data_IF_998325034841
#
_entry.id   IF_998325034841
#
_cell.length_a   1.000
_cell.length_b   1.000
_cell.length_c   1.000
_cell.angle_alpha   90.00
_cell.angle_beta   90.00
_cell.angle_gamma   90.00
#
_symmetry.space_group_name_H-M   'P 1'
#
loop_
_entity.id
_entity.type
_entity.pdbx_description
1 polymer ?
#
# COMPACT_ATOMS: atom_id res chain seq x y z
N UNK A 1 22.47 -19.50 -16.00
CA UNK A 1 22.61 -17.85 -16.11
C UNK A 1 21.53 -17.80 -14.99
N UNK A 2 21.32 -17.70 -13.65
CA UNK A 2 20.16 -17.60 -13.03
C UNK A 2 19.74 -16.54 -13.23
N UNK A 3 18.06 -16.50 -12.95
CA UNK A 3 16.70 -15.36 -13.31
C UNK A 3 17.40 -13.83 -12.49
N UNK A 4 17.60 -12.87 -12.45
CA UNK A 4 17.73 -11.85 -12.61
C UNK A 4 16.38 -10.95 -11.64
N UNK A 5 15.52 -11.67 -10.80
CA UNK A 5 14.63 -11.10 -10.13
C UNK A 5 14.36 -10.62 -8.45
N UNK A 6 14.31 -9.07 -8.42
CA UNK A 6 13.97 -8.39 -7.16
C UNK A 6 14.24 -8.75 -6.16
N UNK A 7 13.60 -10.21 -5.98
CA UNK A 7 13.25 -10.51 -4.84
C UNK A 7 14.58 -11.57 -4.34
N UNK A 8 15.95 -11.51 -4.63
CA UNK A 8 16.86 -12.12 -3.92
C UNK A 8 18.06 -11.20 -3.09
N UNK A 9 17.60 -9.77 -3.88
CA UNK A 9 18.36 -8.42 -2.97
C UNK A 9 17.22 -8.47 -1.82
N UNK A 10 16.60 -8.74 -1.46
CA UNK A 10 16.00 -8.32 0.03
C UNK A 10 16.36 -9.45 1.00
N UNK A 11 17.10 -8.79 2.01
CA UNK A 11 17.85 -9.61 2.81
C UNK A 11 17.29 -9.99 4.51
N UNK A 12 15.59 -9.71 4.22
CA UNK A 12 14.81 -10.14 4.97
C UNK A 12 13.73 -11.60 4.43
N UNK A 13 12.91 -11.74 5.98
CA UNK A 13 11.66 -12.66 5.67
C UNK A 13 10.67 -12.12 4.96
N UNK A 14 10.54 -12.65 3.63
CA UNK A 14 9.37 -12.64 3.17
C UNK A 14 8.43 -13.06 3.18
N UNK A 15 7.70 -12.07 4.02
CA UNK A 15 6.02 -12.26 4.66
C UNK A 15 4.96 -12.05 3.85
N UNK A 16 4.29 -13.55 3.47
CA UNK A 16 2.93 -13.07 2.65
C UNK A 16 1.54 -12.64 3.88
N UNK A 17 1.41 -11.62 3.29
CA UNK A 17 -0.16 -11.52 3.93
C UNK A 17 -1.17 -12.62 3.93
N UNK A 18 -1.14 -13.21 4.86
CA UNK A 18 -2.62 -14.22 5.03
C UNK A 18 -3.84 -14.26 4.45
N UNK A 19 -4.25 -14.02 3.55
CA UNK A 19 -5.92 -13.71 3.40
C UNK A 19 -6.98 -14.35 3.54
N UNK A 20 -7.45 -14.26 4.24
CA UNK A 20 -8.82 -14.50 4.82
C UNK A 20 -9.79 -14.78 3.62
N UNK A 21 -9.46 -13.88 2.87
CA UNK A 21 -10.52 -14.40 1.69
C UNK A 21 -10.16 -15.66 1.30
N UNK A 22 -11.52 -15.93 0.42
CA UNK A 22 -11.21 -17.25 -0.29
C UNK A 22 -11.17 -16.64 -1.83
N UNK A 23 -11.12 -15.48 -2.23
CA UNK A 23 -11.21 -14.90 -3.42
C UNK A 23 -10.96 -13.02 -3.36
N UNK A 24 -10.08 -12.97 -4.30
CA UNK A 24 -9.60 -11.44 -3.92
C UNK A 24 -9.62 -10.71 -5.45
N UNK A 25 -10.35 -9.71 -5.65
CA UNK A 25 -10.42 -8.75 -6.58
C UNK A 25 -9.26 -8.14 -6.79
N UNK A 26 -8.05 -8.43 -7.86
CA UNK A 26 -6.73 -7.14 -7.75
C UNK A 26 -7.55 -6.24 -9.03
N UNK A 27 -6.37 -5.05 -7.95
CA UNK A 27 -7.71 -3.87 -8.82
C UNK A 27 -6.78 -2.69 -10.38
N UNK A 28 -7.30 -3.29 -11.13
CA UNK A 28 -6.94 -2.80 -12.57
C UNK A 28 -6.05 -1.83 -13.16
N UNK A 29 -5.97 -0.86 -11.97
CA UNK A 29 -5.74 0.40 -11.86
C UNK A 29 -4.08 0.39 -11.58
N UNK A 30 -3.71 -0.84 -10.63
CA UNK A 30 -2.12 -1.37 -10.53
C UNK A 30 -1.27 -1.77 -11.71
N UNK A 31 -0.24 -1.21 -11.99
CA UNK A 31 0.57 -1.33 -13.66
C UNK A 31 1.87 -0.67 -13.07
N UNK A 32 2.58 -1.76 -13.84
CA UNK A 32 4.38 -1.38 -13.47
C UNK A 32 4.41 -0.63 -14.74
N UNK A 33 5.25 0.43 -14.52
CA UNK A 33 5.33 1.14 -15.83
C UNK A 33 6.59 1.74 -15.55
N UNK A 34 7.48 2.20 -17.14
CA UNK A 34 8.80 2.74 -16.88
C UNK A 34 9.00 4.11 -16.49
N UNK A 35 9.47 4.18 -15.56
CA UNK A 35 10.09 5.76 -15.27
C UNK A 35 10.49 6.46 -16.37
N UNK A 36 9.96 7.33 -16.71
CA UNK A 36 10.18 7.48 -17.97
C UNK A 36 10.56 9.06 -17.51
N UNK A 37 10.73 9.57 -16.61
CA UNK A 37 11.71 10.47 -15.99
C UNK A 37 12.60 10.38 -15.63
N UNK A 38 13.29 9.27 -15.73
CA UNK A 38 15.02 8.69 -15.57
C UNK A 38 15.74 8.92 -16.38
N UNK A 39 14.78 9.43 -17.48
CA UNK A 39 15.44 9.92 -19.09
C UNK A 39 16.52 11.19 -19.53
N UNK A 40 16.51 11.80 -18.21
CA UNK A 40 17.58 13.13 -18.25
C UNK A 40 18.79 13.01 -17.38
N UNK A 41 19.99 12.68 -18.48
CA UNK A 41 20.98 13.00 -17.51
C UNK A 41 22.15 11.34 -17.56
N UNK A 42 23.14 11.31 -18.69
CA UNK A 42 23.75 10.20 -18.22
C UNK A 42 23.57 8.67 -19.07
N UNK A 43 23.89 8.12 -20.47
CA UNK A 43 23.77 7.21 -21.30
C UNK A 43 23.80 6.15 -20.30
N UNK A 44 22.70 5.75 -19.90
CA UNK A 44 23.40 4.10 -18.87
C UNK A 44 21.23 3.51 -19.59
N UNK A 45 21.72 2.36 -19.81
CA UNK A 45 20.65 1.45 -20.29
C UNK A 45 19.58 0.93 -18.51
N UNK A 46 19.07 1.68 -17.44
CA UNK A 46 18.27 1.56 -16.33
C UNK A 46 17.75 1.53 -16.58
N UNK A 47 16.83 1.06 -17.36
CA UNK A 47 15.50 1.07 -17.39
C UNK A 47 14.64 1.00 -15.87
N UNK A 48 14.21 2.29 -15.13
CA UNK A 48 13.73 1.75 -13.94
C UNK A 48 12.13 1.77 -13.85
N UNK A 49 11.64 1.02 -13.16
CA UNK A 49 9.97 0.66 -13.05
C UNK A 49 9.49 1.03 -11.82
N UNK A 50 8.33 1.82 -12.35
CA UNK A 50 7.88 2.19 -10.71
C UNK A 50 6.71 1.59 -11.06
N UNK A 51 5.69 1.09 -9.52
CA UNK A 51 4.32 0.89 -9.64
C UNK A 51 3.48 1.95 -9.30
N UNK A 52 2.73 2.12 -10.47
CA UNK A 52 1.38 2.93 -10.26
C UNK A 52 0.36 2.36 -9.03
N UNK A 53 -0.52 2.82 -8.85
CA UNK A 53 -1.76 2.61 -7.96
C UNK A 53 -2.66 3.60 -7.62
N UNK A 54 -3.76 3.24 -7.37
CA UNK A 54 -5.12 4.03 -6.53
C UNK A 54 -4.47 4.61 -5.23
N UNK A 55 -4.18 5.61 -5.08
CA UNK A 55 -4.28 6.03 -3.03
C UNK A 55 -5.43 6.59 -2.93
N UNK A 56 -5.61 6.02 -1.35
CA UNK A 56 -6.63 6.27 -0.49
C UNK A 56 -5.77 7.19 0.94
N UNK A 57 -6.72 7.79 1.25
CA UNK A 57 -6.26 8.64 2.80
C UNK A 57 -7.20 7.43 3.61
N UNK A 58 -6.59 7.43 4.71
CA UNK A 58 -7.36 6.93 5.99
C UNK A 58 -8.11 7.96 6.27
N UNK A 59 -9.07 7.62 7.02
CA UNK A 59 -9.93 8.36 7.88
C UNK A 59 -10.55 7.90 9.20
N UNK A 60 -10.68 8.72 10.37
CA UNK A 60 -11.74 8.02 11.46
C UNK A 60 -10.92 6.80 12.23
N UNK A 61 -9.38 6.73 11.99
CA UNK A 61 -8.62 5.81 12.60
C UNK A 61 -7.20 5.77 13.25
N UNK A 62 -6.92 5.12 13.77
CA UNK A 62 -5.14 5.51 14.11
C UNK A 62 -4.43 4.00 14.10
N UNK A 63 -2.98 4.05 14.05
CA UNK A 63 -2.48 2.90 13.78
C UNK A 63 -1.45 3.10 15.00
N UNK A 64 -1.66 1.91 15.73
CA UNK A 64 -0.50 1.72 16.93
C UNK A 64 0.67 0.98 16.66
N UNK A 65 1.62 0.83 17.82
CA UNK A 65 3.04 0.88 17.50
C UNK A 65 2.97 -0.55 17.12
N UNK A 66 2.29 -1.45 17.19
CA UNK A 66 2.14 -3.03 16.84
C UNK A 66 1.38 -3.17 15.55
N UNK A 67 0.99 -1.65 14.88
CA UNK A 67 0.24 -1.77 13.33
C UNK A 67 -0.87 -2.31 13.11
N UNK A 68 -1.44 -2.47 14.50
CA UNK A 68 -3.33 -2.22 14.86
C UNK A 68 -3.61 -1.25 14.22
N UNK A 69 -4.87 -1.17 13.20
CA UNK A 69 -5.56 -0.16 12.82
C UNK A 69 -6.64 -0.11 13.96
N UNK A 70 -6.99 0.76 14.02
CA UNK A 70 -8.03 1.16 15.41
C UNK A 70 -9.20 2.24 14.89
N UNK A 71 -10.59 2.23 15.32
CA UNK A 71 -11.49 3.27 14.75
C UNK A 71 -11.15 4.11 16.21
N UNK A 72 -12.66 5.29 16.60
CA UNK A 72 -12.59 6.23 17.53
C UNK A 72 -12.74 5.01 18.62
N UNK A 73 -13.76 4.48 18.36
CA UNK A 73 -13.80 2.88 19.54
C UNK A 73 -13.68 1.93 20.05
N UNK A 74 -11.85 2.02 19.73
CA UNK A 74 -10.50 1.14 19.75
C UNK A 74 -11.38 -0.33 18.95
N UNK A 75 -11.97 -0.25 18.06
CA UNK A 75 -12.52 -1.11 17.40
C UNK A 75 -11.21 -1.86 16.39
N UNK A 76 -10.66 -2.88 16.38
CA UNK A 76 -9.59 -3.56 15.10
C UNK A 76 -10.56 -3.31 13.32
N UNK A 77 -9.67 -2.34 12.99
CA UNK A 77 -10.39 -2.15 11.38
C UNK A 77 -9.53 -2.20 10.49
N UNK A 78 -8.38 -2.90 10.75
CA UNK A 78 -7.10 -3.01 9.69
C UNK A 78 -5.63 -3.54 10.48
N UNK A 79 -5.01 -4.10 9.66
CA UNK A 79 -4.10 -4.40 10.18
C UNK A 79 -2.54 -3.81 9.03
N UNK A 80 -1.52 -3.67 9.74
CA UNK A 80 -0.50 -3.25 9.05
C UNK A 80 1.03 -4.42 9.30
N UNK A 81 1.55 -4.38 8.15
CA UNK A 81 2.81 -5.14 8.61
C UNK A 81 4.14 -4.19 8.22
N UNK A 82 4.55 -3.67 8.79
CA UNK A 82 5.74 -2.40 9.06
C UNK A 82 6.51 -3.11 8.28
N UNK A 83 7.54 -2.98 6.87
CA UNK A 83 8.58 -3.26 6.24
C UNK A 83 10.02 -3.15 7.09
N UNK A 84 9.87 -2.00 8.23
CA UNK A 84 10.77 -1.70 9.55
C UNK A 84 9.73 -1.28 10.85
N UNK A 85 10.72 -0.74 11.86
CA UNK A 85 10.67 -0.80 12.86
C UNK A 85 9.86 0.78 12.64
N UNK A 86 8.59 0.72 13.16
CA UNK A 86 8.32 2.72 12.67
C UNK A 86 8.86 3.15 13.72
N UNK A 87 9.19 3.79 13.54
CA UNK A 87 9.93 4.41 13.84
C UNK A 87 9.26 5.86 14.55
N UNK A 88 9.22 6.65 15.77
CA UNK A 88 8.46 7.93 16.20
C UNK A 88 7.38 8.66 15.65
N UNK A 89 7.87 8.94 14.34
CA UNK A 89 6.55 9.51 13.58
C UNK A 89 6.34 9.15 12.25
N UNK A 90 5.34 8.28 11.90
CA UNK A 90 4.61 8.22 10.37
C UNK A 90 4.17 9.26 10.22
N UNK A 91 4.36 9.92 8.92
CA UNK A 91 4.40 11.21 8.11
C UNK A 91 2.56 10.87 7.38
N UNK A 92 1.96 11.53 7.07
CA UNK A 92 0.71 10.92 6.31
C UNK A 92 1.19 10.47 5.37
N UNK A 93 0.24 8.95 6.18
CA UNK A 93 0.42 7.61 5.36
C UNK A 93 -1.11 7.76 4.60
N UNK A 94 -0.54 7.09 3.47
CA UNK A 94 -1.61 7.11 2.29
C UNK A 94 -1.51 5.69 1.68
N UNK A 95 -2.86 4.99 1.54
CA UNK A 95 -3.21 3.65 1.20
C UNK A 95 -3.12 3.55 -0.38
N UNK A 96 -2.22 2.46 -0.82
CA UNK A 96 -2.10 2.25 -2.41
C UNK A 96 -3.05 1.03 -2.19
N UNK A 97 -3.91 0.96 -3.23
CA UNK A 97 -5.24 0.10 -3.39
C UNK A 97 -4.51 -0.91 -4.30
N UNK A 98 -4.39 -2.79 -3.94
CA UNK A 98 -3.88 -3.53 -4.66
C UNK A 98 -5.09 -4.04 -4.58
N UNK A 99 -5.86 -4.59 -4.24
CA UNK A 99 -7.18 -5.28 -4.40
C UNK A 99 -8.37 -5.00 -3.20
N UNK A 100 -9.23 -6.10 -3.53
CA UNK A 100 -10.47 -6.36 -2.29
C UNK A 100 -10.65 -7.84 -2.07
N UNK A 101 -11.80 -8.12 -1.41
CA UNK A 101 -12.59 -9.32 -1.47
C UNK A 101 -13.76 -9.24 -2.33
N UNK A 102 -13.67 -9.95 -2.48
CA UNK A 102 -14.96 -10.54 -3.49
C UNK A 102 -16.26 -10.53 -2.90
N UNK A 103 -16.24 -11.84 -1.77
CA UNK A 103 -17.13 -11.64 -0.60
C UNK A 103 -16.76 -11.98 0.59
N UNK A 104 -17.86 -10.89 1.30
CA UNK A 104 -18.08 -10.65 2.40
C UNK A 104 -18.46 -11.84 3.41
N UNK A 105 -17.56 -12.63 3.79
CA UNK A 105 -17.94 -13.87 4.74
C UNK A 105 -18.28 -13.10 6.29
N UNK A 106 -19.25 -13.42 6.51
CA UNK A 106 -20.44 -13.24 7.81
C UNK A 106 -21.73 -12.73 7.48
N UNK A 107 -22.36 -13.27 8.50
CA UNK A 107 -23.95 -13.66 8.05
C UNK A 107 -24.20 -12.40 9.63
N UNK A 108 -24.90 -11.62 9.09
CA UNK A 108 -26.06 -10.31 10.37
C UNK A 108 -25.03 -9.42 10.74
N UNK A 109 -25.42 -8.01 10.11
CA UNK A 109 -24.55 -6.91 10.40
C UNK A 109 -23.67 -6.36 10.10
N UNK A 110 -23.18 -5.94 8.42
CA UNK A 110 -22.57 -5.06 7.74
C UNK A 110 -21.33 -5.71 7.46
N UNK A 111 -21.05 -6.77 7.48
CA UNK A 111 -19.31 -6.97 7.70
C UNK A 111 -19.14 -6.15 6.49
N UNK A 112 -17.64 -5.66 6.93
CA UNK A 112 -17.02 -4.45 5.55
C UNK A 112 -16.47 -5.20 4.97
N UNK A 113 -16.63 -5.05 3.69
CA UNK A 113 -15.45 -5.62 2.83
C UNK A 113 -13.87 -4.53 2.84
N UNK A 114 -12.98 -5.64 3.12
CA UNK A 114 -11.66 -5.06 2.94
C UNK A 114 -10.39 -5.10 2.32
N UNK A 115 -10.07 -3.81 2.11
CA UNK A 115 -9.27 -3.78 1.22
C UNK A 115 -7.47 -4.20 1.59
N UNK A 116 -6.95 -5.08 0.59
CA UNK A 116 -5.46 -4.93 0.27
C UNK A 116 -4.71 -3.79 -0.03
N UNK A 117 -3.97 -3.58 0.65
CA UNK A 117 -3.00 -2.45 0.67
C UNK A 117 -1.85 -2.01 0.56
N UNK A 118 -0.98 -1.42 -0.13
CA UNK A 118 0.18 -0.92 0.40
C UNK A 118 0.51 0.43 0.88
N UNK A 119 0.79 0.33 2.31
CA UNK A 119 0.59 1.44 2.98
C UNK A 119 2.23 2.69 2.41
N UNK A 120 2.30 3.58 2.68
CA UNK A 120 2.67 4.86 1.70
C UNK A 120 3.23 5.73 2.61
N UNK A 121 4.62 6.34 2.87
CA UNK A 121 5.18 7.80 3.24
C UNK A 121 5.39 8.49 1.86
N UNK A 122 4.99 9.46 2.25
CA UNK A 122 5.74 10.35 1.15
C UNK A 122 7.11 10.80 1.48
N UNK A 123 7.93 10.92 0.47
CA UNK A 123 9.52 10.58 0.55
C UNK A 123 9.45 12.50 1.00
N UNK A 124 11.08 12.07 1.83
CA UNK A 124 10.96 13.76 2.94
C UNK A 124 11.98 14.29 2.13
N UNK A 125 13.03 13.85 1.35
CA UNK A 125 14.12 13.92 0.13
C UNK A 125 13.58 15.16 -1.28
N UNK A 126 12.57 14.33 -2.07
CA UNK A 126 12.34 15.76 -2.84
C UNK A 126 10.48 15.57 -3.09
N UNK A 127 10.35 16.94 -2.69
CA UNK A 127 8.87 17.36 -3.57
C UNK A 127 8.72 17.25 -4.58
N UNK A 128 8.82 16.35 -5.63
CA UNK A 128 8.41 15.54 -6.67
C UNK A 128 7.53 15.21 -6.41
N UNK A 129 5.99 15.71 -6.97
CA UNK A 129 4.88 15.38 -6.95
C UNK A 129 4.86 13.76 -7.41
N UNK A 130 3.88 13.24 -5.98
CA UNK A 130 3.42 12.01 -6.32
C UNK A 130 4.53 10.62 -6.36
N UNK A 131 5.69 11.04 -5.63
CA UNK A 131 6.52 9.74 -5.68
C UNK A 131 6.49 9.47 -4.04
N UNK A 132 6.34 8.53 -3.97
CA UNK A 132 5.89 7.84 -2.46
C UNK A 132 6.98 6.43 -2.37
N UNK A 133 7.17 5.79 -1.01
CA UNK A 133 7.99 5.09 -0.16
C UNK A 133 7.03 4.15 0.49
N UNK A 134 6.98 3.06 0.31
CA UNK A 134 6.53 1.75 0.61
C UNK A 134 6.93 1.39 2.12
N UNK A 135 5.98 2.14 3.10
CA UNK A 135 6.28 2.02 4.43
C UNK A 135 5.66 0.43 5.27
N UNK A 136 4.78 -0.35 4.60
CA UNK A 136 4.10 -1.71 4.99
C UNK A 136 3.16 -2.05 4.27
N UNK A 137 2.60 -3.31 4.15
CA UNK A 137 1.24 -3.77 3.81
C UNK A 137 0.65 -3.75 4.86
N UNK A 138 -0.70 -3.85 3.82
CA UNK A 138 -1.52 -4.77 5.47
C UNK A 138 -3.26 -4.58 4.38
N UNK A 139 -4.29 -4.43 5.54
CA UNK A 139 -5.92 -4.61 5.26
C UNK A 139 -6.57 -3.46 5.91
N UNK A 140 -7.20 -3.07 5.55
CA UNK A 140 -8.51 -2.36 5.92
C UNK A 140 -9.68 -2.20 5.63
N UNK A 141 -10.88 -2.01 6.33
CA UNK A 141 -11.91 -1.88 5.93
C UNK A 141 -12.22 -0.98 5.06
N UNK A 142 -13.16 -1.12 3.82
CA UNK A 142 -13.25 -0.19 3.22
C UNK A 142 -14.07 1.43 3.55
N UNK A 143 -14.87 1.18 4.63
CA UNK A 143 -15.25 2.43 5.63
C UNK A 143 -14.49 3.45 5.74
N UNK A 144 -13.11 2.97 5.88
CA UNK A 144 -11.72 3.99 6.84
C UNK A 144 -11.36 4.49 5.77
N UNK A 145 -11.50 4.04 4.07
CA UNK A 145 -10.65 4.78 3.19
C UNK A 145 -12.04 6.05 2.08
N UNK A 146 -10.84 7.00 2.59
CA UNK A 146 -11.48 8.69 1.78
C UNK A 146 -11.77 8.24 0.72
N UNK A 147 -13.01 7.94 -0.05
CA UNK A 147 -13.63 8.22 -1.07
C UNK A 147 -13.17 9.57 -1.78
N UNK A 148 -12.41 9.81 -1.95
CA UNK A 148 -12.03 11.28 -3.11
C UNK A 148 -12.87 10.85 -4.57
N UNK A 149 -13.81 11.99 -5.15
CA UNK A 149 -14.22 12.17 -6.85
C UNK A 149 -12.94 11.99 -7.80
N UNK A 150 -11.86 12.29 -7.27
CA UNK A 150 -11.05 12.14 -7.83
C UNK A 150 -9.95 11.41 -7.24
N UNK A 151 -9.51 10.17 -7.74
CA UNK A 151 -8.78 9.41 -7.79
C UNK A 151 -7.06 9.70 -8.18
N UNK A 152 -6.48 10.04 -6.76
CA UNK A 152 -4.95 10.30 -6.80
C UNK A 152 -4.17 9.27 -7.42
N UNK A 153 -3.28 9.32 -8.02
CA UNK A 153 -2.20 8.09 -8.24
C UNK A 153 -1.26 8.37 -7.65
N UNK A 154 -0.55 7.28 -6.97
CA UNK A 154 0.70 7.14 -6.56
C UNK A 154 1.69 6.52 -7.78
N UNK A 155 2.95 7.06 -8.03
CA UNK A 155 4.62 6.19 -8.32
C UNK A 155 5.06 5.73 -6.94
N UNK A 156 5.35 4.39 -6.86
CA UNK A 156 5.61 3.87 -5.75
C UNK A 156 6.95 3.42 -6.30
N UNK A 157 8.14 3.19 -5.59
CA UNK A 157 9.47 3.42 -5.59
C UNK A 157 9.79 2.00 -4.42
#
# INVERSE_FOLDING_TARGET
MPPSWSWMAYDGQIQYLQLEAEEVEWDLNVQFMDDKQSDSVTGSDNHRYVLEARVRRLRDCKINSEGVILDDADNEVGLVHFDTQPGSFLPEVVCAIMGRETKVYGNINGSQRKYYVLFLAKGAMQPRRGTFTRVGIGSIQQRFLLHSNQDDTAQIL
#
